data_IF_302676650380
#
_entry.id   IF_302676650380
#
_cell.length_a   1.000
_cell.length_b   1.000
_cell.length_c   1.000
_cell.angle_alpha   90.00
_cell.angle_beta   90.00
_cell.angle_gamma   90.00
#
_symmetry.space_group_name_H-M   'P 1'
#
loop_
_entity.id
_entity.type
_entity.pdbx_description
1 polymer ?
#
# COMPACT_ATOMS: atom_id res chain seq x y z
N UNK A 1 30.18 40.59 -3.28
CA UNK A 1 29.81 39.55 -4.69
C UNK A 1 29.70 38.45 -3.58
N UNK A 2 28.28 38.23 -2.99
CA UNK A 2 27.45 36.78 -2.31
C UNK A 2 28.55 35.79 -2.75
N UNK A 3 28.50 34.63 -2.23
CA UNK A 3 29.72 33.68 -2.53
C UNK A 3 28.95 32.78 -3.09
N UNK A 4 28.90 31.74 -3.69
CA UNK A 4 28.60 30.52 -3.85
C UNK A 4 27.71 29.42 -3.02
N UNK A 5 28.44 29.75 -1.92
CA UNK A 5 27.65 28.66 -0.58
C UNK A 5 26.89 29.75 0.22
N UNK A 6 26.76 31.24 0.11
CA UNK A 6 25.80 31.45 0.89
C UNK A 6 24.23 31.33 0.26
N UNK A 7 24.55 31.27 -1.20
CA UNK A 7 23.22 30.85 -2.22
C UNK A 7 22.40 29.76 -1.99
N UNK A 8 23.48 28.61 -1.88
CA UNK A 8 23.09 27.66 -1.51
C UNK A 8 22.67 27.44 -0.46
N UNK A 9 23.02 27.78 0.90
CA UNK A 9 22.28 28.13 2.36
C UNK A 9 21.27 28.56 2.73
N UNK A 10 20.80 29.66 2.06
CA UNK A 10 20.02 30.72 1.84
C UNK A 10 18.75 29.56 1.03
N UNK A 11 18.94 29.09 0.31
CA UNK A 11 17.99 28.38 -0.64
C UNK A 11 17.66 27.26 0.62
N UNK A 12 18.68 26.93 1.16
CA UNK A 12 17.99 25.34 1.99
C UNK A 12 17.20 26.19 3.35
N UNK A 13 17.41 27.32 3.75
CA UNK A 13 16.78 28.09 4.71
C UNK A 13 14.98 27.98 4.17
N UNK A 14 14.64 28.54 3.32
CA UNK A 14 13.80 28.83 2.42
C UNK A 14 12.96 27.70 1.91
N UNK A 15 13.73 26.67 2.51
CA UNK A 15 12.84 25.60 1.60
C UNK A 15 12.36 24.79 2.57
N UNK A 16 13.23 25.07 3.97
CA UNK A 16 13.06 24.52 5.37
C UNK A 16 11.60 25.14 5.85
N UNK A 17 11.59 26.85 5.62
CA UNK A 17 10.73 27.80 6.00
C UNK A 17 9.15 27.47 5.42
N UNK A 18 9.42 27.22 3.90
CA UNK A 18 8.32 26.57 3.39
C UNK A 18 7.44 25.39 3.71
N UNK A 19 8.42 24.12 4.31
CA UNK A 19 7.79 23.21 4.58
C UNK A 19 7.12 23.38 6.17
N UNK A 20 7.68 24.27 7.02
CA UNK A 20 7.55 24.66 8.09
C UNK A 20 6.09 25.20 8.19
N UNK A 21 5.91 26.05 7.03
CA UNK A 21 4.35 27.49 6.76
C UNK A 21 3.75 26.42 6.37
N UNK A 22 3.83 25.17 5.44
CA UNK A 22 2.93 24.29 5.38
C UNK A 22 2.01 23.62 6.38
N UNK A 23 2.93 23.34 7.31
CA UNK A 23 2.71 22.40 8.34
C UNK A 23 2.30 22.92 9.83
N UNK A 24 2.43 24.34 9.91
CA UNK A 24 1.52 24.91 10.52
C UNK A 24 -0.12 25.13 10.21
N UNK A 25 0.22 25.34 8.69
CA UNK A 25 -1.19 25.73 8.36
C UNK A 25 -2.31 24.80 8.30
N UNK A 26 -1.97 23.25 8.88
CA UNK A 26 -2.69 21.76 9.06
C UNK A 26 -3.31 22.19 10.22
N UNK A 27 -4.82 21.40 9.67
CA UNK A 27 -5.54 21.51 11.15
C UNK A 27 -4.94 20.01 12.29
N UNK A 28 -5.54 20.29 13.14
CA UNK A 28 -4.73 19.55 14.54
C UNK A 28 -5.01 18.01 13.85
N UNK A 29 -5.94 17.18 13.80
CA UNK A 29 -6.15 15.97 13.13
C UNK A 29 -4.65 15.42 12.43
N UNK A 30 -4.06 16.31 12.08
CA UNK A 30 -2.78 15.87 11.71
C UNK A 30 -1.17 16.16 12.41
N UNK A 31 -1.77 16.84 13.58
CA UNK A 31 -0.44 16.91 14.46
C UNK A 31 0.28 14.98 14.39
N UNK A 32 0.28 14.46 14.36
CA UNK A 32 1.17 13.17 14.59
C UNK A 32 1.77 12.86 13.31
N UNK A 33 1.36 13.06 12.21
CA UNK A 33 2.24 13.11 10.98
C UNK A 33 2.89 14.77 10.72
N UNK A 34 2.74 15.66 11.59
CA UNK A 34 3.38 16.35 11.67
C UNK A 34 4.60 16.27 12.52
N UNK A 35 4.29 15.88 13.54
CA UNK A 35 5.23 15.45 14.97
C UNK A 35 6.30 14.18 14.49
N UNK A 36 5.83 13.24 13.08
CA UNK A 36 6.79 12.46 12.29
C UNK A 36 7.92 12.85 11.51
N UNK A 37 7.02 13.86 10.31
CA UNK A 37 7.83 14.96 9.74
C UNK A 37 8.86 15.87 9.93
N UNK A 38 8.92 16.55 10.92
CA UNK A 38 9.77 16.96 12.18
C UNK A 38 10.44 16.59 12.63
N UNK A 39 10.54 14.86 12.95
CA UNK A 39 11.49 14.43 13.40
C UNK A 39 12.34 13.42 12.14
N UNK A 40 12.03 13.49 10.76
CA UNK A 40 12.63 12.85 9.56
C UNK A 40 14.12 14.06 9.66
N UNK A 41 15.19 12.99 9.02
CA UNK A 41 16.22 13.38 8.49
C UNK A 41 16.91 12.48 7.37
N UNK A 42 16.99 12.76 6.50
CA UNK A 42 17.27 14.68 6.44
C UNK A 42 16.13 15.01 6.39
N UNK A 43 15.82 16.55 6.68
CA UNK A 43 14.50 17.49 6.05
C UNK A 43 13.74 16.60 4.72
N UNK A 44 12.86 16.57 5.11
CA UNK A 44 11.82 16.40 3.68
C UNK A 44 11.64 17.85 3.41
N UNK A 45 11.87 17.63 1.79
CA UNK A 45 11.07 18.91 0.99
C UNK A 45 9.63 19.23 0.83
N UNK A 46 9.02 20.14 0.79
CA UNK A 46 7.70 20.21 0.10
C UNK A 46 6.47 19.25 -0.25
N UNK A 47 7.46 19.06 -1.60
CA UNK A 47 6.58 17.93 -2.15
C UNK A 47 6.77 16.46 -1.31
N UNK A 48 7.04 16.07 -1.08
CA UNK A 48 7.46 14.43 -0.14
C UNK A 48 6.87 15.12 1.51
N UNK A 49 6.48 15.75 2.15
CA UNK A 49 6.02 16.38 3.36
C UNK A 49 4.34 16.48 3.04
N UNK A 50 4.36 17.40 1.58
CA UNK A 50 2.91 17.01 0.92
C UNK A 50 1.89 15.70 0.75
N UNK A 51 2.66 14.98 0.12
CA UNK A 51 2.75 13.48 -0.25
C UNK A 51 2.43 12.49 1.17
N UNK A 52 2.67 13.11 1.95
CA UNK A 52 3.00 12.08 3.43
C UNK A 52 1.44 12.62 3.85
N UNK A 53 0.87 13.97 4.20
CA UNK A 53 -0.34 14.39 4.85
C UNK A 53 -1.39 13.88 3.75
N UNK A 54 -1.12 14.38 2.72
CA UNK A 54 -1.96 13.37 1.49
C UNK A 54 -2.24 12.20 1.74
N UNK A 55 -1.47 10.71 2.11
CA UNK A 55 -1.76 10.09 2.49
C UNK A 55 -2.09 9.90 3.78
N UNK A 56 -2.14 10.50 4.34
CA UNK A 56 -3.12 10.43 6.02
C UNK A 56 -4.47 10.62 5.73
N UNK A 57 -4.70 12.36 5.42
CA UNK A 57 -5.77 12.52 4.89
C UNK A 57 -6.71 11.39 4.10
N UNK A 58 -5.82 10.29 3.51
CA UNK A 58 -6.70 9.48 2.23
C UNK A 58 -7.32 8.47 3.47
N UNK A 59 -5.95 7.75 4.20
CA UNK A 59 -6.22 6.92 5.38
C UNK A 59 -7.21 7.15 6.15
N UNK A 60 -7.31 8.18 6.66
CA UNK A 60 -8.40 9.06 7.90
C UNK A 60 -9.62 9.13 6.87
N UNK A 61 -9.77 9.32 5.94
CA UNK A 61 -11.05 9.29 5.23
C UNK A 61 -11.75 8.07 4.98
N UNK A 62 -11.10 6.95 4.38
CA UNK A 62 -11.36 5.75 4.36
C UNK A 62 -11.24 4.92 6.09
N UNK A 63 -11.04 5.27 6.75
CA UNK A 63 -11.78 5.01 8.27
C UNK A 63 -12.59 5.22 8.46
N UNK A 64 -12.98 6.92 8.24
CA UNK A 64 -14.25 7.32 8.75
C UNK A 64 -15.06 6.87 7.80
N UNK A 65 -15.19 6.09 6.61
CA UNK A 65 -15.95 5.50 6.00
C UNK A 65 -15.96 3.68 6.28
N UNK A 66 -15.05 2.91 6.73
CA UNK A 66 -15.26 1.71 7.33
C UNK A 66 -15.77 1.34 8.58
N UNK A 67 -16.02 2.40 9.44
CA UNK A 67 -16.59 2.71 10.32
C UNK A 67 -18.15 2.70 10.58
N UNK A 68 -18.82 3.23 9.49
CA UNK A 68 -20.41 3.07 9.13
C UNK A 68 -20.44 1.26 8.22
N UNK A 69 -19.71 0.98 7.77
CA UNK A 69 -19.73 -0.55 6.65
C UNK A 69 -18.95 -1.65 7.21
N UNK A 70 -19.00 -1.58 8.54
CA UNK A 70 -18.92 -2.89 9.58
C UNK A 70 -19.57 -4.20 9.62
N UNK A 71 -20.07 -3.88 8.66
CA UNK A 71 -21.44 -5.67 8.21
C UNK A 71 -21.10 -6.04 6.67
N UNK A 72 -20.49 -4.71 5.83
CA UNK A 72 -20.21 -5.55 4.39
C UNK A 72 -18.75 -6.07 4.17
N UNK A 73 -17.86 -5.60 4.99
CA UNK A 73 -16.47 -6.07 5.06
C UNK A 73 -16.75 -8.10 5.74
N UNK A 74 -17.22 -8.11 6.61
CA UNK A 74 -17.35 -9.16 7.06
C UNK A 74 -17.88 -10.63 6.14
N UNK A 75 -18.56 -9.95 5.11
CA UNK A 75 -18.75 -10.98 4.26
C UNK A 75 -18.02 -11.13 2.70
N UNK A 76 -17.02 -10.20 2.80
CA UNK A 76 -16.07 -10.48 2.10
C UNK A 76 -15.07 -11.36 2.54
N UNK A 77 -14.89 -11.13 4.12
CA UNK A 77 -13.50 -12.09 4.54
C UNK A 77 -14.52 -13.86 4.62
N UNK A 78 -15.45 -13.94 4.96
CA UNK A 78 -16.44 -14.66 4.84
C UNK A 78 -16.03 -15.81 3.66
N UNK A 79 -16.60 -15.33 2.55
CA UNK A 79 -16.14 -15.54 0.78
C UNK A 79 -14.77 -15.78 0.44
N UNK A 80 -14.17 -15.16 1.08
CA UNK A 80 -12.05 -15.34 1.03
C UNK A 80 -11.95 -16.63 1.85
N UNK A 81 -12.32 -16.67 3.12
CA UNK A 81 -12.51 -18.30 3.81
C UNK A 81 -12.80 -19.33 2.85
N UNK A 82 -14.10 -19.82 2.23
CA UNK A 82 -14.63 -20.24 1.61
C UNK A 82 -13.61 -20.83 0.44
N UNK A 83 -13.01 -20.29 -0.44
CA UNK A 83 -12.28 -20.77 -1.35
C UNK A 83 -10.59 -21.44 -1.15
N UNK A 84 -10.40 -21.04 -0.06
CA UNK A 84 -9.29 -21.74 1.04
C UNK A 84 -9.37 -22.85 2.17
N UNK A 85 -10.32 -23.83 1.69
CA UNK A 85 -10.80 -24.72 2.59
C UNK A 85 -11.23 -25.78 1.87
N UNK A 86 -11.00 -25.67 0.74
CA UNK A 86 -11.27 -27.12 -0.45
C UNK A 86 -9.73 -27.61 -0.92
N UNK A 87 -9.03 -28.04 0.03
CA UNK A 87 -7.85 -28.63 -0.24
C UNK A 87 -7.23 -29.86 0.61
N UNK A 88 -8.62 -30.63 1.39
CA UNK A 88 -7.93 -31.97 2.14
C UNK A 88 -8.87 -33.05 1.70
N UNK A 89 -8.73 -33.80 1.26
CA UNK A 89 -9.02 -35.11 0.63
C UNK A 89 -8.43 -35.46 -0.38
N UNK A 90 -7.03 -35.67 0.03
CA UNK A 90 -6.28 -36.99 -0.31
C UNK A 90 -7.42 -37.96 0.09
N UNK A 91 -8.03 -38.73 -0.61
CA UNK A 91 -8.83 -40.23 -0.62
C UNK A 91 -9.39 -40.52 -1.76
N UNK A 92 -10.35 -39.70 -2.48
CA UNK A 92 -10.55 -40.14 -3.86
C UNK A 92 -10.26 -40.14 -5.39
N UNK A 93 -8.66 -40.07 -5.21
CA UNK A 93 -7.98 -40.45 -6.29
C UNK A 93 -7.07 -41.66 -6.71
N UNK A 94 -8.26 -42.81 -6.25
CA UNK A 94 -7.85 -43.79 -6.62
C UNK A 94 -8.96 -44.94 -8.07
N UNK A 95 -9.80 -44.71 -8.65
CA UNK A 95 -10.62 -45.15 -9.43
C UNK A 95 -10.65 -44.76 -10.81
N UNK A 96 -10.02 -43.46 -11.35
CA UNK A 96 -10.07 -43.19 -12.49
C UNK A 96 -8.88 -43.23 -13.07
N UNK A 97 -8.53 -44.20 -13.98
CA UNK A 97 -7.70 -44.39 -15.10
C UNK A 97 -6.82 -43.08 -15.29
N UNK A 98 -5.58 -42.74 -15.52
CA UNK A 98 -5.07 -41.65 -15.89
C UNK A 98 -5.39 -41.13 -17.27
N UNK A 99 -5.82 -39.86 -17.83
CA UNK A 99 -5.88 -39.50 -18.73
C UNK A 99 -4.36 -39.07 -19.45
N UNK A 100 -4.13 -40.15 -20.56
CA UNK A 100 -3.08 -40.57 -21.07
C UNK A 100 -2.48 -38.84 -22.36
N UNK A 101 -1.97 -38.10 -22.44
CA UNK A 101 -1.90 -37.52 -23.27
C UNK A 101 -1.23 -38.00 -24.26
N UNK A 102 -1.88 -38.20 -25.76
CA UNK A 102 -1.80 -38.91 -27.24
C UNK A 102 -0.33 -38.73 -27.70
N UNK A 103 0.32 -37.53 -27.38
CA UNK A 103 1.68 -37.01 -28.16
C UNK A 103 2.98 -37.55 -27.64
N UNK A 104 2.44 -37.89 -26.45
CA UNK A 104 3.69 -37.75 -25.11
C UNK A 104 3.95 -39.08 -24.17
N UNK A 105 2.41 -39.23 -23.78
CA UNK A 105 2.76 -40.83 -23.26
C UNK A 105 2.43 -40.66 -21.93
N UNK A 106 2.68 -39.07 -21.61
CA UNK A 106 2.89 -38.67 -20.22
C UNK A 106 1.10 -38.55 -19.52
N UNK A 107 1.23 -38.89 -18.02
CA UNK A 107 -0.44 -38.30 -17.35
C UNK A 107 -0.60 -37.10 -17.41
N UNK A 108 -1.64 -36.64 -17.56
CA UNK A 108 -2.15 -35.75 -16.49
C UNK A 108 -1.69 -34.13 -16.64
N UNK A 109 -1.65 -33.34 -18.16
CA UNK A 109 -1.66 -32.54 -18.70
C UNK A 109 -2.20 -32.23 -20.35
N UNK A 110 -2.43 -31.01 -20.62
CA UNK A 110 -3.43 -30.59 -21.59
C UNK A 110 -1.79 -29.78 -22.38
N UNK A 111 -1.93 -30.44 -23.53
CA UNK A 111 -0.98 -29.71 -24.55
C UNK A 111 -0.96 -28.43 -24.74
N UNK A 112 -0.15 -27.16 -24.01
CA UNK A 112 -0.92 -26.27 -24.35
C UNK A 112 -0.50 -25.79 -26.17
N UNK A 113 -1.11 -25.28 -26.82
CA UNK A 113 -1.65 -25.01 -28.16
C UNK A 113 -0.75 -23.94 -28.40
N UNK A 114 0.20 -24.10 -29.65
CA UNK A 114 0.09 -23.14 -30.64
C UNK A 114 0.27 -23.69 -31.38
#
# INVERSE_FOLDING_TARGET
MEHPVDIETRQKEVDRLRVYIFLVGLDNNFDQVRGDILRMEPQLELEAAYALIKRESNRQGTMSEAGVTSEATALAAAKSRQSRLHNYNVDLVRNRPPMKCTKCGLDNHTIKGL
#
